data_IF_130543550920
#
_entry.id   IF_130543550920
#
_cell.length_a   1.000
_cell.length_b   1.000
_cell.length_c   1.000
_cell.angle_alpha   90.00
_cell.angle_beta   90.00
_cell.angle_gamma   90.00
#
_symmetry.space_group_name_H-M   'P 1'
#
loop_
_entity.id
_entity.type
_entity.pdbx_description
1 polymer ?
#
# COMPACT_ATOMS: atom_id res chain seq x y z
N UNK A 1 -37.76 -60.80 -16.41
CA UNK A 1 -37.32 -60.12 -15.28
C UNK A 1 -36.21 -59.09 -15.14
N UNK A 2 -36.16 -57.64 -14.89
CA UNK A 2 -35.14 -56.60 -15.31
C UNK A 2 -35.45 -56.20 -13.64
N UNK A 3 -33.72 -56.35 -13.34
CA UNK A 3 -34.04 -55.67 -12.12
C UNK A 3 -33.74 -53.73 -12.03
N UNK A 4 -34.75 -53.45 -11.33
CA UNK A 4 -34.46 -51.46 -11.44
C UNK A 4 -33.27 -51.19 -10.40
N UNK A 5 -32.33 -50.77 -11.23
CA UNK A 5 -31.52 -50.07 -9.94
C UNK A 5 -31.58 -48.29 -9.90
N UNK A 6 -31.91 -48.26 -8.48
CA UNK A 6 -32.09 -46.91 -7.77
C UNK A 6 -30.77 -46.43 -7.89
N UNK A 7 -30.71 -45.12 -8.42
CA UNK A 7 -29.32 -44.52 -8.17
C UNK A 7 -29.86 -43.61 -7.31
N UNK A 8 -29.32 -43.22 -6.04
CA UNK A 8 -29.40 -42.31 -5.31
C UNK A 8 -28.67 -41.28 -5.29
N UNK A 9 -28.85 -40.08 -5.66
CA UNK A 9 -28.09 -38.97 -5.75
C UNK A 9 -28.10 -38.03 -4.47
N UNK A 10 -27.14 -38.15 -3.60
CA UNK A 10 -26.73 -37.68 -2.54
C UNK A 10 -25.96 -36.48 -2.36
N UNK A 11 -27.15 -35.78 -2.48
CA UNK A 11 -26.46 -34.19 -2.78
C UNK A 11 -25.94 -33.56 -1.21
N UNK A 12 -24.55 -33.98 -1.35
CA UNK A 12 -23.58 -33.32 0.01
C UNK A 12 -24.07 -31.89 -0.64
N UNK A 13 -24.55 -31.12 0.42
CA UNK A 13 -24.51 -29.48 0.84
C UNK A 13 -23.18 -29.18 1.37
N UNK A 14 -22.40 -28.82 0.43
CA UNK A 14 -20.90 -27.78 1.41
C UNK A 14 -21.39 -26.71 1.90
N UNK A 15 -21.54 -26.27 2.63
CA UNK A 15 -21.88 -25.12 3.75
C UNK A 15 -20.98 -24.34 3.31
N UNK A 16 -20.75 -22.96 2.78
CA UNK A 16 -19.01 -22.57 3.23
C UNK A 16 -19.51 -22.53 4.72
N UNK A 17 -17.78 -22.45 4.69
CA UNK A 17 -17.56 -22.44 6.17
C UNK A 17 -17.20 -20.68 6.31
N UNK A 18 -17.59 -20.01 6.99
CA UNK A 18 -17.22 -18.83 7.68
C UNK A 18 -16.28 -18.80 7.87
N UNK A 19 -15.34 -17.97 7.24
CA UNK A 19 -13.52 -17.64 7.44
C UNK A 19 -13.90 -16.79 8.71
N UNK A 20 -13.91 -17.56 9.81
CA UNK A 20 -13.54 -16.94 11.31
C UNK A 20 -12.14 -15.89 10.85
N UNK A 21 -12.65 -14.81 10.86
CA UNK A 21 -11.55 -13.64 10.91
C UNK A 21 -10.63 -14.43 12.46
N UNK A 22 -9.20 -14.18 11.98
CA UNK A 22 -8.07 -14.85 12.84
C UNK A 22 -8.11 -13.63 13.79
N UNK A 23 -7.54 -14.07 15.19
CA UNK A 23 -7.51 -13.25 16.33
C UNK A 23 -6.33 -12.45 15.93
N UNK A 24 -6.44 -11.17 16.85
CA UNK A 24 -5.31 -10.14 16.34
C UNK A 24 -4.28 -10.37 16.73
N UNK A 25 -2.85 -9.95 16.25
CA UNK A 25 -1.46 -10.44 16.45
C UNK A 25 -0.97 -10.54 17.79
N UNK A 26 -0.72 -11.29 18.70
CA UNK A 26 -0.21 -11.05 19.48
C UNK A 26 1.33 -10.82 20.16
N UNK A 27 1.85 -9.19 20.76
CA UNK A 27 3.09 -9.25 21.23
C UNK A 27 3.95 -10.68 21.53
N UNK A 28 5.06 -10.68 21.02
CA UNK A 28 6.07 -11.88 21.21
C UNK A 28 5.84 -12.82 20.23
N UNK A 29 4.56 -13.16 19.56
CA UNK A 29 4.17 -14.10 19.07
C UNK A 29 5.43 -14.63 18.05
N UNK A 30 5.29 -15.57 17.53
CA UNK A 30 6.79 -15.60 16.43
C UNK A 30 5.77 -17.00 15.73
N UNK A 31 5.77 -16.69 14.19
CA UNK A 31 5.14 -17.54 13.52
C UNK A 31 5.52 -17.81 12.03
N UNK A 32 5.20 -18.22 11.08
CA UNK A 32 6.35 -17.63 9.42
C UNK A 32 5.51 -16.48 9.37
N UNK A 33 5.90 -15.76 8.42
CA UNK A 33 5.34 -13.87 7.63
C UNK A 33 4.36 -15.00 7.06
N UNK A 34 3.79 -15.73 6.11
CA UNK A 34 2.50 -15.90 5.53
C UNK A 34 1.64 -16.02 6.49
N UNK A 35 1.99 -16.78 8.05
CA UNK A 35 1.12 -17.12 8.72
C UNK A 35 0.63 -15.90 9.54
N UNK A 36 1.59 -14.91 10.10
CA UNK A 36 1.50 -13.61 10.61
C UNK A 36 0.67 -12.58 9.74
N UNK A 37 0.83 -12.63 8.36
CA UNK A 37 0.37 -11.39 7.40
C UNK A 37 -1.06 -12.21 7.25
N UNK A 38 -1.36 -13.51 7.33
CA UNK A 38 -2.96 -13.87 6.98
C UNK A 38 -3.53 -13.28 8.24
N UNK A 39 -2.91 -13.14 9.60
CA UNK A 39 -3.70 -13.18 10.66
C UNK A 39 -3.81 -11.39 10.58
N UNK A 40 -2.95 -10.80 9.99
CA UNK A 40 -2.95 -9.20 10.03
C UNK A 40 -3.78 -8.65 9.13
N UNK A 41 -4.49 -9.66 8.03
CA UNK A 41 -5.34 -8.80 7.03
C UNK A 41 -4.57 -8.14 6.30
N UNK A 42 -5.59 -7.57 5.37
CA UNK A 42 -5.09 -6.41 4.65
C UNK A 42 -5.22 -5.28 5.21
N UNK A 43 -3.74 -4.28 5.03
CA UNK A 43 -4.03 -3.07 5.89
C UNK A 43 -4.52 -1.79 4.72
N UNK A 44 -5.16 -0.69 5.25
CA UNK A 44 -5.14 1.04 4.23
C UNK A 44 -4.52 1.59 5.09
N UNK A 45 -3.13 2.53 4.68
CA UNK A 45 -2.65 3.74 4.96
C UNK A 45 -3.79 4.46 5.43
N UNK A 46 -3.74 4.86 6.85
CA UNK A 46 -4.69 6.07 7.73
C UNK A 46 -4.51 7.18 6.43
N UNK A 47 -5.05 8.17 5.93
CA UNK A 47 -5.14 9.25 5.43
C UNK A 47 -4.75 10.27 5.89
N UNK A 48 -3.74 10.89 5.49
CA UNK A 48 -2.61 11.95 5.55
C UNK A 48 -3.18 13.18 5.10
N UNK A 49 -3.07 14.40 5.72
CA UNK A 49 -3.49 16.34 4.95
C UNK A 49 -2.24 16.97 4.85
N UNK A 50 -2.02 16.22 3.53
CA UNK A 50 -0.72 17.59 3.52
C UNK A 50 -0.71 19.18 3.54
N UNK A 51 0.32 20.11 4.47
CA UNK A 51 -0.04 21.47 4.23
C UNK A 51 0.63 21.82 2.86
N UNK A 52 -0.33 22.84 2.67
CA UNK A 52 -0.20 23.40 0.92
C UNK A 52 1.10 24.61 1.22
N UNK A 53 1.33 24.92 2.30
CA UNK A 53 1.63 26.39 2.78
C UNK A 53 3.35 26.04 3.10
N UNK A 54 3.64 24.59 3.25
CA UNK A 54 4.58 23.74 3.47
C UNK A 54 5.59 23.03 2.33
N UNK A 55 4.96 23.29 1.22
CA UNK A 55 5.33 22.55 0.22
C UNK A 55 5.78 23.88 -0.97
N UNK A 56 7.41 23.70 -1.74
CA UNK A 56 7.17 24.71 -2.58
C UNK A 56 6.29 24.69 -3.85
N UNK A 57 5.97 26.08 -4.47
CA UNK A 57 5.02 26.16 -5.35
C UNK A 57 4.77 25.83 -6.25
N UNK A 58 5.88 25.10 -6.66
CA UNK A 58 6.13 23.96 -8.38
C UNK A 58 5.52 22.98 -7.90
N UNK A 59 5.61 22.49 -6.19
CA UNK A 59 5.45 21.03 -6.08
C UNK A 59 4.01 20.24 -5.59
N UNK A 60 3.36 22.06 -5.17
CA UNK A 60 1.98 22.03 -4.58
C UNK A 60 0.80 21.17 -5.45
N UNK A 61 0.97 20.74 -6.95
CA UNK A 61 0.17 20.06 -7.18
C UNK A 61 0.44 18.65 -7.68
N UNK A 62 1.65 18.29 -6.82
CA UNK A 62 1.80 16.96 -6.39
C UNK A 62 1.35 16.53 -4.96
N UNK A 63 0.75 17.12 -4.36
CA UNK A 63 0.34 16.78 -2.73
C UNK A 63 -0.82 15.81 -2.97
N UNK A 64 -1.83 15.65 -3.79
CA UNK A 64 -2.55 14.20 -4.11
C UNK A 64 -2.14 13.31 -3.99
N UNK A 65 -0.76 13.22 -4.57
CA UNK A 65 -0.17 11.94 -5.25
C UNK A 65 1.05 11.56 -3.68
N UNK A 66 1.41 12.37 -3.15
CA UNK A 66 2.51 12.33 -2.00
C UNK A 66 1.34 11.87 -1.04
N UNK A 67 -0.39 12.75 -0.80
CA UNK A 67 -0.68 11.98 0.00
C UNK A 67 -1.34 10.44 -0.12
N UNK A 68 -1.40 10.25 -1.48
CA UNK A 68 -1.69 8.69 -2.04
C UNK A 68 -0.42 7.92 -1.65
N UNK A 69 0.36 8.25 -1.88
CA UNK A 69 1.75 7.38 -2.50
C UNK A 69 2.82 7.69 -1.29
N UNK A 70 2.67 8.72 -0.75
CA UNK A 70 3.95 8.96 0.94
C UNK A 70 3.69 8.24 1.81
N UNK A 71 3.83 6.84 1.65
CA UNK A 71 3.23 5.98 2.56
C UNK A 71 4.91 5.50 3.13
N UNK A 72 5.23 5.78 4.29
CA UNK A 72 6.38 5.23 5.22
C UNK A 72 6.27 4.11 5.18
N UNK A 73 5.45 3.19 6.10
CA UNK A 73 5.66 1.72 6.67
C UNK A 73 5.63 0.65 4.92
N UNK A 74 6.87 0.03 5.04
CA UNK A 74 7.07 -0.35 3.89
C UNK A 74 6.32 -1.66 3.30
N UNK A 75 5.95 -2.34 4.45
CA UNK A 75 4.84 -3.64 3.95
C UNK A 75 3.43 -3.09 3.55
N UNK A 76 2.81 -1.83 4.18
CA UNK A 76 1.97 -1.10 3.76
C UNK A 76 2.04 -0.53 2.43
N UNK A 77 3.01 0.02 2.06
CA UNK A 77 3.85 0.69 0.48
C UNK A 77 3.68 -0.70 -0.40
N UNK A 78 4.12 -1.67 -0.50
CA UNK A 78 3.93 -2.99 -0.66
C UNK A 78 2.41 -3.36 -1.57
N UNK A 79 2.11 -3.31 -0.29
CA UNK A 79 0.66 -4.25 -0.45
C UNK A 79 -0.04 -3.19 -1.19
N UNK A 80 -0.23 -1.31 -1.39
CA UNK A 80 -0.64 -0.54 -2.12
C UNK A 80 -0.11 -0.65 -3.17
N UNK A 81 1.12 -1.01 -3.38
CA UNK A 81 1.40 -0.90 -5.02
C UNK A 81 1.17 -1.83 -5.64
N UNK A 82 0.83 -3.29 -5.19
CA UNK A 82 0.43 -4.62 -5.56
C UNK A 82 -1.15 -4.54 -5.90
N UNK A 83 -1.96 -3.58 -4.74
CA UNK A 83 -3.16 -3.77 -5.81
C UNK A 83 -3.53 -2.33 -6.64
N UNK A 84 -2.60 -1.33 -6.54
CA UNK A 84 -3.01 -0.58 -7.59
C UNK A 84 -2.99 -1.10 -9.06
N UNK A 85 -3.84 -0.10 -9.93
CA UNK A 85 -3.98 -0.42 -11.15
C UNK A 85 -2.36 -0.65 -12.06
N UNK A 86 -2.44 -0.50 -12.97
CA UNK A 86 -1.23 -0.28 -13.73
C UNK A 86 -1.38 1.47 -14.22
N UNK A 87 -2.55 1.77 -14.77
CA UNK A 87 -2.75 3.04 -15.11
C UNK A 87 -2.51 3.96 -13.46
N UNK A 88 -2.94 4.06 -13.02
CA UNK A 88 -2.62 4.46 -11.07
C UNK A 88 -1.10 4.56 -10.81
N UNK A 89 -0.25 3.15 -11.10
CA UNK A 89 1.59 3.60 -11.23
C UNK A 89 1.66 4.63 -12.20
N UNK A 90 1.28 4.42 -13.68
CA UNK A 90 1.92 5.26 -14.95
C UNK A 90 1.24 6.64 -14.37
N UNK A 91 0.18 6.78 -13.99
CA UNK A 91 -0.25 8.11 -13.90
C UNK A 91 0.94 9.00 -12.64
N UNK A 92 1.67 8.12 -11.72
CA UNK A 92 2.13 8.76 -10.85
C UNK A 92 3.78 8.90 -11.05
N UNK A 93 3.86 7.78 -11.87
CA UNK A 93 5.72 8.07 -12.97
C UNK A 93 5.78 9.05 -14.13
N UNK A 94 4.64 9.25 -14.67
CA UNK A 94 4.40 10.64 -15.53
C UNK A 94 4.59 11.87 -14.54
N UNK A 95 3.93 12.19 -13.68
CA UNK A 95 3.69 13.07 -12.76
C UNK A 95 5.14 13.07 -11.88
N UNK A 96 5.92 12.12 -11.81
CA UNK A 96 7.31 12.80 -10.81
C UNK A 96 7.72 12.68 -12.43
N UNK A 97 8.06 12.52 -13.68
CA UNK A 97 8.99 12.98 -14.60
C UNK A 97 9.33 14.05 -14.80
N UNK A 98 10.50 14.19 -14.74
CA UNK A 98 11.47 15.27 -14.58
C UNK A 98 11.75 16.12 -13.40
N UNK A 99 10.83 15.75 -11.96
CA UNK A 99 10.70 16.67 -11.06
C UNK A 99 11.47 16.14 -9.88
N UNK A 100 11.69 14.43 -10.03
CA UNK A 100 12.77 13.89 -9.08
C UNK A 100 13.88 14.58 -8.59
N UNK A 101 14.48 15.56 -9.19
CA UNK A 101 15.79 16.04 -8.80
C UNK A 101 15.26 17.41 -8.58
N UNK A 102 14.23 17.99 -8.62
CA UNK A 102 13.29 18.96 -8.21
C UNK A 102 13.01 18.63 -6.84
N UNK A 103 11.91 17.77 -6.41
CA UNK A 103 12.13 17.25 -5.08
C UNK A 103 12.92 16.82 -4.36
N UNK A 104 14.44 15.93 -4.66
CA UNK A 104 15.19 15.89 -4.38
C UNK A 104 16.40 16.91 -3.70
N UNK A 105 16.44 18.02 -4.50
CA UNK A 105 16.80 19.04 -3.79
C UNK A 105 16.43 20.33 -2.75
N UNK A 106 14.95 19.94 -2.95
CA UNK A 106 13.96 20.34 -1.81
C UNK A 106 14.30 19.73 -0.76
N UNK A 107 14.17 18.48 -0.65
CA UNK A 107 14.23 17.31 0.78
C UNK A 107 15.89 17.56 1.12
N UNK A 108 16.49 17.55 0.32
CA UNK A 108 18.12 18.31 0.73
C UNK A 108 18.40 19.43 1.32
N UNK A 109 17.25 20.58 1.20
CA UNK A 109 17.85 21.87 1.62
C UNK A 109 17.14 21.72 3.31
N UNK A 110 16.56 20.84 4.12
CA UNK A 110 16.17 20.58 5.13
C UNK A 110 17.82 20.58 6.63
N UNK A 111 17.61 21.11 7.64
CA UNK A 111 19.05 21.12 8.27
C UNK A 111 19.21 19.47 8.70
N UNK A 112 19.84 18.93 8.85
CA UNK A 112 20.44 17.84 9.24
C UNK A 112 20.05 17.85 10.98
N UNK A 113 19.57 16.66 11.69
CA UNK A 113 19.73 16.30 12.42
C UNK A 113 17.90 16.97 13.41
N UNK A 114 17.03 17.39 12.53
CA UNK A 114 15.60 17.90 12.75
C UNK A 114 14.88 16.47 12.22
N UNK A 115 13.69 16.81 12.82
CA UNK A 115 12.40 16.04 12.34
C UNK A 115 11.83 16.29 11.34
N UNK A 116 11.51 15.52 10.37
CA UNK A 116 10.86 15.91 9.25
C UNK A 116 9.65 15.94 9.03
N UNK A 117 9.35 17.02 8.62
CA UNK A 117 8.21 17.13 8.53
C UNK A 117 6.86 16.21 7.58
N UNK A 118 6.13 15.77 7.99
CA UNK A 118 4.86 15.21 7.27
C UNK A 118 4.94 15.09 5.96
N UNK A 119 4.90 16.85 4.92
CA UNK A 119 5.17 16.81 3.97
C UNK A 119 6.47 16.49 3.25
N UNK A 120 7.69 16.61 3.96
CA UNK A 120 8.76 16.30 3.47
C UNK A 120 8.64 14.53 3.74
N UNK A 121 8.25 13.92 4.29
CA UNK A 121 7.98 12.65 4.48
C UNK A 121 7.53 11.65 3.71
N UNK A 122 6.17 12.37 2.96
CA UNK A 122 5.66 12.29 2.45
C UNK A 122 5.71 12.20 0.87
N UNK A 123 6.94 13.10 0.57
CA UNK A 123 7.31 13.37 -0.95
C UNK A 123 8.39 12.22 -0.62
N UNK A 124 9.04 12.31 0.16
CA UNK A 124 10.23 11.45 -0.26
C UNK A 124 9.85 9.71 -0.20
N UNK A 125 8.74 9.35 1.13
CA UNK A 125 8.58 8.42 0.47
C UNK A 125 7.19 8.12 -0.36
N UNK A 126 7.00 8.80 -1.48
CA UNK A 126 6.59 8.92 -2.71
C UNK A 126 8.07 8.60 -3.90
N UNK A 127 8.24 8.90 -3.78
CA UNK A 127 9.41 8.97 -4.32
C UNK A 127 10.52 7.34 -4.10
N UNK A 128 10.29 6.83 -3.01
CA UNK A 128 10.56 5.57 -2.92
C UNK A 128 9.97 4.71 -3.37
N UNK A 129 8.78 4.86 -3.21
CA UNK A 129 7.40 4.08 -3.91
C UNK A 129 7.75 3.81 -5.21
N UNK A 130 8.07 5.03 -6.42
CA UNK A 130 8.26 5.13 -7.51
C UNK A 130 9.58 4.51 -8.15
N UNK A 131 10.65 4.47 -7.34
CA UNK A 131 11.65 3.31 -7.09
C UNK A 131 11.64 2.25 -7.42
N UNK A 132 10.86 1.61 -6.21
CA UNK A 132 10.12 0.46 -5.76
C UNK A 132 9.73 -0.33 -7.16
N UNK A 133 9.00 0.61 -7.86
CA UNK A 133 8.11 -0.06 -9.06
C UNK A 133 8.80 0.46 -10.51
N UNK A 134 9.99 0.78 -10.03
CA UNK A 134 10.85 1.32 -11.17
C UNK A 134 10.12 2.42 -12.13
N UNK A 135 9.75 2.58 -11.84
CA UNK A 135 8.92 4.35 -12.55
C UNK A 135 10.07 5.18 -12.58
N UNK A 136 11.22 5.58 -12.38
CA UNK A 136 12.51 6.31 -12.36
C UNK A 136 13.63 5.93 -13.42
#
# INVERSE_FOLDING_TARGET
MKPRWMLLLTLGTALPACAQTPPPLQHGQIGSAAELAAQRGPATPEPIHLRRDRVPPDLVDLIPLAEKWGIGDDLLREEMQARATAAEKQAMGDALKDRHARITAWLGSFPQGQPMSDEAAAFMYMQMGADEMGLM
#
